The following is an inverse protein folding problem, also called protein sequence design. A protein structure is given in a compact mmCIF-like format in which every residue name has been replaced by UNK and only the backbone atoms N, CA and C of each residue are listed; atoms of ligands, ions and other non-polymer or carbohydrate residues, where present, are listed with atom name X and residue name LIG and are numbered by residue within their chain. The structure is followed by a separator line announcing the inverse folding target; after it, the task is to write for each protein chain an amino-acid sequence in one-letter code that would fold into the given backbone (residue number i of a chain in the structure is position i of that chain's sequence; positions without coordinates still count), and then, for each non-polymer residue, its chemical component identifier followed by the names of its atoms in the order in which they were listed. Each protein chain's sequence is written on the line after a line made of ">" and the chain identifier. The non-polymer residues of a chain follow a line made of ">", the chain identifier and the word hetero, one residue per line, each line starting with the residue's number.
data_IF_641598694310
#
_entry.id   IF_641598694310
#
_cell.length_a   1.000
_cell.length_b   1.000
_cell.length_c   1.000
_cell.angle_alpha   90.00
_cell.angle_beta   90.00
_cell.angle_gamma   90.00
#
_symmetry.space_group_name_H-M   'P 1'
#
loop_
_entity.id
_entity.type
_entity.pdbx_description
1 polymer ?
#
# COMPACT_ATOMS: atom_id res chain seq x y z
N UNK A 1 18.05 0.51 4.15
CA UNK A 1 18.68 0.54 2.62
C UNK A 1 18.98 -0.57 2.31
N UNK A 2 19.14 -1.13 0.92
CA UNK A 2 18.88 -1.81 0.00
C UNK A 2 19.91 -1.86 -0.79
N UNK A 3 19.98 -3.04 -1.46
CA UNK A 3 21.24 -2.73 -2.37
C UNK A 3 20.32 -2.37 -3.75
N UNK A 4 21.09 -1.93 -5.02
CA UNK A 4 20.54 -1.22 -5.83
C UNK A 4 19.69 -2.22 -6.88
N UNK A 5 18.17 -1.74 -7.08
CA UNK A 5 17.41 -2.37 -7.30
C UNK A 5 16.42 -3.10 -6.97
N UNK A 6 16.82 -3.74 -5.04
CA UNK A 6 16.36 -4.86 -4.51
C UNK A 6 15.61 -4.58 -3.62
N UNK A 7 14.68 -2.92 -3.50
CA UNK A 7 13.85 -2.57 -2.93
C UNK A 7 12.62 -3.30 -2.85
N UNK A 8 11.89 -3.80 -4.01
CA UNK A 8 10.66 -4.61 -3.77
C UNK A 8 11.00 -5.75 -2.74
N UNK A 9 12.16 -6.99 -4.19
CA UNK A 9 12.38 -8.37 -3.16
C UNK A 9 12.30 -7.88 -1.46
N UNK A 10 13.10 -6.78 -1.12
CA UNK A 10 13.15 -6.61 0.31
C UNK A 10 11.95 -6.65 1.05
N UNK A 11 11.31 -5.64 0.78
CA UNK A 11 9.87 -5.38 1.06
C UNK A 11 8.75 -6.39 1.47
N UNK A 12 9.06 -7.48 -0.14
CA UNK A 12 7.79 -8.70 -0.15
C UNK A 12 8.80 -9.92 0.94
N UNK A 13 10.13 -9.90 1.15
CA UNK A 13 10.38 -10.42 2.43
C UNK A 13 10.07 -10.88 3.05
N UNK A 14 10.45 -9.02 3.74
CA UNK A 14 10.08 -8.46 4.84
C UNK A 14 8.33 -8.79 5.60
N UNK A 15 7.64 -8.21 4.75
CA UNK A 15 5.97 -8.81 4.44
C UNK A 15 5.91 -10.32 5.13
N UNK A 16 6.43 -11.10 4.57
CA UNK A 16 6.52 -12.60 4.44
C UNK A 16 6.95 -12.81 5.84
N UNK A 17 7.95 -12.64 6.70
CA UNK A 17 8.12 -13.55 7.74
C UNK A 17 7.47 -13.82 8.85
N UNK A 18 7.87 -14.91 9.37
CA UNK A 18 7.33 -15.06 10.51
C UNK A 18 7.67 -14.25 11.63
N UNK A 19 6.36 -14.21 12.76
CA UNK A 19 6.48 -13.13 13.62
C UNK A 19 7.26 -14.17 14.36
N UNK A 20 8.28 -13.32 15.65
CA UNK A 20 8.80 -13.83 16.71
C UNK A 20 9.52 -15.07 16.32
N UNK A 21 10.38 -15.56 15.48
CA UNK A 21 11.41 -15.90 15.27
C UNK A 21 12.83 -15.10 15.55
N UNK A 22 12.96 -15.44 16.46
CA UNK A 22 14.49 -14.95 17.65
C UNK A 22 14.26 -13.21 17.86
N UNK A 23 14.48 -12.93 19.42
CA UNK A 23 14.52 -12.32 19.97
C UNK A 23 15.81 -10.92 19.35
N UNK A 24 16.43 -11.38 18.34
CA UNK A 24 17.66 -10.82 17.75
C UNK A 24 17.15 -10.40 15.95
N UNK A 25 15.84 -10.58 15.86
CA UNK A 25 15.46 -10.68 14.51
C UNK A 25 14.48 -9.04 14.44
N UNK A 26 15.31 -8.01 13.50
CA UNK A 26 14.87 -6.90 13.98
C UNK A 26 13.24 -7.19 12.98
N UNK A 27 12.39 -6.75 13.83
CA UNK A 27 10.66 -7.44 13.27
C UNK A 27 10.66 -6.62 11.41
N UNK A 28 10.25 -7.33 10.69
CA UNK A 28 10.48 -7.33 9.09
C UNK A 28 11.57 -6.81 8.47
N UNK A 29 12.45 -7.26 9.01
CA UNK A 29 13.50 -6.62 8.38
C UNK A 29 14.18 -8.18 7.98
N UNK A 30 14.47 -8.70 6.63
CA UNK A 30 14.70 -9.71 6.68
C UNK A 30 16.35 -9.85 6.54
N UNK A 31 16.80 -11.39 6.66
CA UNK A 31 17.95 -11.32 6.92
C UNK A 31 18.30 -11.42 5.39
N UNK A 32 18.81 -10.94 4.44
CA UNK A 32 19.46 -11.17 3.32
C UNK A 32 20.53 -10.10 2.84
N UNK A 33 21.32 -10.67 2.40
CA UNK A 33 22.23 -9.56 1.53
C UNK A 33 21.76 -8.36 1.00
N UNK A 34 20.77 -8.71 0.73
CA UNK A 34 20.17 -7.29 -0.25
C UNK A 34 19.96 -6.36 0.92
N UNK A 35 20.17 -6.25 2.05
CA UNK A 35 19.76 -5.26 3.49
C UNK A 35 21.07 -4.66 3.67
N UNK A 36 21.63 -3.50 3.27
CA UNK A 36 22.58 -3.20 3.70
C UNK A 36 22.47 -2.25 4.81
N UNK A 37 21.88 -1.87 5.41
CA UNK A 37 21.47 -1.32 6.35
C UNK A 37 19.96 -0.94 6.67
N UNK A 38 19.81 -1.53 8.61
CA UNK A 38 18.20 -1.49 8.77
C UNK A 38 18.17 -1.21 10.31
N UNK A 39 17.50 0.01 10.73
CA UNK A 39 16.88 -0.11 12.46
C UNK A 39 15.90 -0.70 12.22
N UNK A 40 16.23 -0.87 13.89
CA UNK A 40 14.64 -1.70 14.14
C UNK A 40 13.14 -1.07 14.26
N UNK A 41 12.36 -1.44 14.71
CA UNK A 41 10.68 -1.09 14.35
C UNK A 41 10.90 0.59 15.33
N UNK A 42 10.60 0.89 14.65
CA UNK A 42 9.98 2.59 15.41
C UNK A 42 8.83 2.36 15.76
N UNK A 43 8.53 2.77 16.57
CA UNK A 43 6.75 3.59 17.44
C UNK A 43 6.47 4.23 16.64
N UNK A 44 5.65 4.25 16.54
CA UNK A 44 4.35 6.18 16.53
C UNK A 44 5.48 6.89 17.44
N UNK A 45 5.47 8.34 16.58
CA UNK A 45 6.06 9.53 17.84
C UNK A 45 7.18 9.31 18.03
N UNK A 46 8.05 8.02 17.92
CA UNK A 46 9.44 7.65 17.60
C UNK A 46 10.63 8.04 16.94
N UNK A 47 11.78 8.07 17.14
CA UNK A 47 12.79 8.39 15.87
C UNK A 47 13.79 7.61 16.53
N UNK A 48 14.68 7.23 15.36
CA UNK A 48 15.93 5.97 15.75
C UNK A 48 17.01 7.15 15.17
N UNK A 49 17.91 6.70 14.93
CA UNK A 49 19.06 7.39 14.00
C UNK A 49 19.73 6.48 13.60
N UNK A 50 20.24 6.33 12.31
CA UNK A 50 20.57 5.10 11.78
C UNK A 50 22.34 6.01 10.95
N UNK A 51 23.37 5.64 11.80
CA UNK A 51 24.50 5.83 11.53
C UNK A 51 25.71 4.92 10.53
N UNK A 52 25.45 5.42 9.12
CA UNK A 52 26.38 4.07 8.13
C UNK A 52 27.75 4.71 7.59
N UNK A 53 28.42 3.73 7.39
CA UNK A 53 29.58 4.61 6.20
C UNK A 53 28.71 4.18 4.94
N UNK A 54 28.58 5.25 3.60
CA UNK A 54 27.74 5.25 3.15
C UNK A 54 28.88 4.10 1.86
N UNK A 55 28.00 2.75 1.14
CA UNK A 55 28.64 2.21 -0.02
C UNK A 55 29.85 2.77 -0.81
N UNK A 56 30.83 2.04 -1.08
CA UNK A 56 32.08 3.21 -1.60
C UNK A 56 31.31 2.61 -3.21
N UNK A 57 30.68 1.93 -3.38
CA UNK A 57 30.45 2.19 -5.48
C UNK A 57 28.79 3.48 -5.48
N UNK A 58 29.61 4.02 -6.58
CA UNK A 58 28.18 5.29 -7.34
C UNK A 58 27.53 4.60 -7.26
N UNK A 59 26.55 5.19 -6.98
CA UNK A 59 24.72 4.45 -7.43
C UNK A 59 23.42 4.86 -6.95
N UNK A 60 22.64 4.51 -6.87
CA UNK A 60 21.19 4.28 -6.48
C UNK A 60 20.76 3.34 -5.06
N UNK A 61 20.79 3.34 -4.23
CA UNK A 61 20.55 2.51 -3.44
C UNK A 61 19.06 2.87 -2.55
N UNK A 62 18.14 2.40 -2.80
CA UNK A 62 17.16 2.66 -2.20
C UNK A 62 16.54 2.34 -0.63
N UNK A 63 15.87 2.73 -0.19
CA UNK A 63 15.35 2.75 1.59
C UNK A 63 14.12 2.98 1.36
N UNK A 64 13.72 1.59 2.61
CA UNK A 64 12.24 1.38 2.25
C UNK A 64 11.76 1.25 4.06
N UNK A 65 10.33 1.47 3.85
CA UNK A 65 9.89 0.68 5.13
C UNK A 65 9.09 -0.49 5.15
N UNK A 66 9.75 -1.66 5.46
CA UNK A 66 9.46 -3.18 5.01
C UNK A 66 8.67 -3.43 6.02
N UNK A 67 7.79 -2.44 7.11
CA UNK A 67 6.87 -2.89 7.63
C UNK A 67 5.50 -2.74 6.26
N UNK A 68 4.47 -4.09 6.81
CA UNK A 68 3.93 -4.88 5.68
C UNK A 68 2.79 -3.34 5.08
N UNK A 69 2.81 -3.32 3.47
CA UNK A 69 2.18 -2.20 3.04
C UNK A 69 2.81 -0.66 2.81
N UNK A 70 4.11 -0.47 3.98
CA UNK A 70 4.32 1.26 3.68
C UNK A 70 5.47 1.41 2.77
N UNK A 71 5.70 0.13 2.43
CA UNK A 71 6.82 0.02 0.70
C UNK A 71 6.23 0.60 -0.34
N UNK A 72 4.78 1.01 -0.54
CA UNK A 72 4.46 1.00 -1.38
C UNK A 72 4.29 2.83 -1.07
N UNK A 73 4.58 3.16 -0.43
CA UNK A 73 4.50 4.72 0.47
C UNK A 73 5.81 5.48 0.81
N UNK A 74 6.15 4.76 1.52
CA UNK A 74 7.46 4.67 2.52
C UNK A 74 8.80 4.46 1.57
N UNK A 75 9.36 4.96 1.18
CA UNK A 75 10.65 5.02 0.24
C UNK A 75 10.87 6.04 0.32
N UNK A 76 12.32 5.88 -0.71
CA UNK A 76 12.77 6.84 -1.10
C UNK A 76 14.32 6.41 -1.80
N UNK A 77 15.04 6.96 -2.47
CA UNK A 77 16.43 6.43 -3.08
C UNK A 77 17.72 7.09 -2.37
N UNK A 78 18.78 7.04 -1.72
CA UNK A 78 19.95 7.51 -1.47
C UNK A 78 21.05 7.43 -2.58
N UNK A 79 21.33 8.38 -2.80
CA UNK A 79 22.32 8.39 -4.48
C UNK A 79 23.72 8.73 -3.97
N UNK A 80 23.95 7.36 -3.96
CA UNK A 80 26.02 7.60 -3.87
C UNK A 80 26.54 8.10 -4.93
N UNK A 81 27.34 9.58 -4.85
CA UNK A 81 28.35 10.04 -6.23
C UNK A 81 30.02 10.06 -5.79
N UNK A 82 30.91 9.98 -6.85
CA UNK A 82 32.36 10.08 -6.77
C UNK A 82 32.56 11.74 -6.22
N UNK A 83 31.72 12.39 -6.50
CA UNK A 83 31.69 13.65 -5.96
C UNK A 83 30.61 14.60 -5.99
N UNK A 84 30.05 14.78 -4.90
CA UNK A 84 29.04 15.32 -4.45
C UNK A 84 28.85 16.98 -4.53
N UNK A 85 30.19 17.33 -4.88
CA UNK A 85 29.85 19.37 -5.12
C UNK A 85 29.83 19.76 -6.79
N UNK A 86 30.16 18.29 -7.29
CA UNK A 86 29.89 18.20 -8.50
C UNK A 86 28.87 18.13 -9.15
N UNK A 87 28.11 17.10 -8.54
CA UNK A 87 26.98 16.41 -8.61
C UNK A 87 25.69 17.06 -8.40
N UNK A 88 26.02 18.27 -6.92
CA UNK A 88 25.18 19.46 -6.30
C UNK A 88 24.60 20.57 -7.64
N UNK A 89 25.81 20.76 -8.61
CA UNK A 89 25.84 21.92 -9.74
C UNK A 89 24.34 21.64 -10.99
N UNK A 90 24.66 20.04 -10.77
CA UNK A 90 23.61 19.94 -12.04
C UNK A 90 23.27 18.33 -11.35
N UNK A 91 22.19 18.09 -10.24
CA UNK A 91 21.96 17.70 -9.99
C UNK A 91 20.83 16.53 -10.47
N UNK A 92 20.52 14.88 -10.66
CA UNK A 92 19.64 14.27 -11.78
C UNK A 92 18.95 13.60 -10.40
N UNK A 93 17.55 13.60 -10.85
CA UNK A 93 16.71 13.29 -9.99
C UNK A 93 16.77 11.37 -10.01
N UNK A 94 16.60 10.17 -9.18
CA UNK A 94 16.80 9.40 -8.52
C UNK A 94 15.75 8.84 -9.44
N UNK A 95 15.98 7.52 -10.38
CA UNK A 95 14.83 6.50 -10.66
C UNK A 95 14.25 6.51 -9.62
N UNK A 96 12.87 6.03 -10.21
CA UNK A 96 11.54 5.35 -8.90
C UNK A 96 12.37 4.20 -8.97
N UNK A 97 12.05 3.60 -7.75
CA UNK A 97 12.29 2.49 -7.47
C UNK A 97 11.75 1.09 -7.29
N UNK A 98 10.38 1.38 -7.05
CA UNK A 98 8.88 0.59 -7.36
C UNK A 98 8.22 0.96 -8.83
N UNK A 99 9.27 1.33 -9.76
CA UNK A 99 8.95 1.16 -11.37
C UNK A 99 8.06 2.18 -12.36
N UNK A 100 7.13 2.83 -11.31
CA UNK A 100 6.11 3.83 -11.73
C UNK A 100 6.53 4.63 -12.70
N UNK A 101 7.74 4.98 -12.44
CA UNK A 101 8.31 6.16 -13.45
C UNK A 101 7.41 7.65 -13.51
N UNK A 102 6.35 7.69 -12.80
CA UNK A 102 5.25 8.79 -12.89
C UNK A 102 6.27 9.65 -11.52
N UNK A 103 5.72 10.88 -12.50
CA UNK A 103 6.57 12.32 -11.27
C UNK A 103 4.90 12.56 -10.51
N UNK A 104 5.28 13.21 -9.34
CA UNK A 104 3.98 14.06 -8.99
C UNK A 104 3.11 14.60 -9.82
N UNK A 105 1.68 14.66 -9.31
CA UNK A 105 1.48 15.61 -10.60
C UNK A 105 0.54 16.32 -9.77
N UNK A 106 -0.78 15.78 -8.40
CA UNK A 106 -1.15 16.93 -7.78
C UNK A 106 -1.64 15.81 -6.80
N UNK A 107 -1.49 16.46 -5.57
CA UNK A 107 -2.49 15.65 -4.04
C UNK A 107 -3.98 16.14 -4.37
N UNK A 108 -4.33 15.00 -5.17
CA UNK A 108 -5.93 15.16 -5.30
C UNK A 108 -7.11 15.68 -3.95
N UNK A 109 -7.76 15.95 -4.25
CA UNK A 109 -8.71 16.06 -3.47
C UNK A 109 -10.00 16.11 -3.69
N UNK A 110 -11.63 15.42 -3.50
CA UNK A 110 -12.49 15.74 -3.54
C UNK A 110 -13.23 16.95 -4.42
N UNK A 111 -12.61 17.50 -3.83
CA UNK A 111 -13.06 19.24 -4.66
C UNK A 111 -12.64 19.60 -6.32
N UNK A 112 -11.37 18.76 -6.42
CA UNK A 112 -11.09 19.32 -8.08
C UNK A 112 -11.31 18.20 -9.07
N UNK A 113 -12.87 17.84 -8.44
CA UNK A 113 -13.81 16.86 -9.53
C UNK A 113 -14.89 17.51 -9.26
N UNK A 114 -15.52 17.48 -10.61
CA UNK A 114 -17.34 18.44 -10.23
C UNK A 114 -18.10 17.15 -9.75
N UNK A 115 -18.87 18.07 -8.89
CA UNK A 115 -20.34 17.28 -8.30
C UNK A 115 -21.26 16.19 -8.80
N UNK A 116 -20.94 16.12 -10.34
CA UNK A 116 -21.82 15.10 -11.01
C UNK A 116 -20.58 14.83 -12.10
N UNK A 117 -20.24 13.34 -11.97
CA UNK A 117 -18.71 12.98 -13.07
C UNK A 117 -19.33 12.20 -14.22
N UNK A 118 -20.56 12.16 -14.44
CA UNK A 118 -21.19 10.97 -15.79
C UNK A 118 -21.11 11.55 -16.25
N UNK A 119 -20.81 12.98 -16.76
CA UNK A 119 -20.41 13.37 -18.59
C UNK A 119 -18.72 13.09 -18.66
N UNK A 120 -18.17 13.22 -17.79
CA UNK A 120 -16.50 13.21 -17.60
C UNK A 120 -16.67 11.71 -17.95
N UNK A 121 -17.22 10.67 -17.54
CA UNK A 121 -16.75 9.15 -17.50
C UNK A 121 -17.26 8.90 -19.29
N UNK A 122 -18.18 9.58 -19.54
CA UNK A 122 -18.48 9.03 -21.34
C UNK A 122 -17.31 8.74 -22.19
N UNK A 123 -17.03 8.14 -23.06
CA UNK A 123 -15.64 7.67 -24.31
C UNK A 123 -14.70 7.10 -23.51
N UNK A 124 -14.76 6.94 -22.29
CA UNK A 124 -13.47 6.19 -21.64
C UNK A 124 -13.03 5.05 -22.29
N UNK A 125 -11.66 4.59 -21.77
CA UNK A 125 -11.83 3.35 -22.38
C UNK A 125 -11.53 2.00 -21.36
N UNK A 126 -12.22 1.48 -21.56
CA UNK A 126 -11.99 0.02 -20.48
C UNK A 126 -10.72 -0.76 -20.25
N UNK A 127 -10.28 -0.36 -21.35
CA UNK A 127 -8.44 -1.06 -21.28
C UNK A 127 -7.84 -0.21 -20.97
N UNK A 128 -7.64 0.87 -20.78
CA UNK A 128 -6.96 1.79 -20.06
C UNK A 128 -7.08 1.58 -18.68
N UNK A 129 -8.30 1.92 -18.36
CA UNK A 129 -9.09 1.73 -17.30
C UNK A 129 -8.43 0.87 -16.22
N UNK A 130 -8.17 -0.25 -16.93
CA UNK A 130 -8.18 -1.78 -16.54
C UNK A 130 -6.75 -1.79 -15.79
N UNK A 131 -5.48 -1.14 -17.06
CA UNK A 131 -4.22 -1.37 -16.86
C UNK A 131 -3.98 0.04 -15.52
N UNK A 132 -4.73 1.21 -15.88
CA UNK A 132 -4.00 1.87 -14.84
C UNK A 132 -4.32 1.53 -13.24
N UNK A 133 -5.43 0.96 -13.03
CA UNK A 133 -6.02 -0.07 -12.03
C UNK A 133 -4.90 -0.46 -11.33
N UNK A 134 -4.43 -1.31 -11.94
CA UNK A 134 -3.61 -2.44 -11.76
C UNK A 134 -1.81 -1.49 -11.48
N UNK A 135 -1.84 -0.44 -12.63
CA UNK A 135 -0.42 0.22 -12.32
C UNK A 135 -0.77 1.15 -10.75
N UNK A 136 -2.09 1.55 -10.42
CA UNK A 136 -2.32 2.33 -8.90
C UNK A 136 -2.30 1.20 -8.15
N UNK A 137 -1.83 -0.17 -8.00
CA UNK A 137 -1.56 -0.99 -7.11
C UNK A 137 -3.04 -1.10 -6.21
N UNK A 138 -4.14 -1.10 -7.05
CA UNK A 138 -5.48 -1.33 -6.75
C UNK A 138 -6.08 -2.52 -6.68
N UNK A 139 -5.25 -3.54 -7.74
CA UNK A 139 -5.43 -4.94 -7.71
C UNK A 139 -4.67 -6.09 -6.83
N UNK A 140 -4.06 -5.18 -6.00
CA UNK A 140 -3.13 -6.05 -5.03
C UNK A 140 -3.98 -6.11 -4.17
N UNK A 141 -4.94 -5.51 -3.51
CA UNK A 141 -6.03 -5.20 -2.76
C UNK A 141 -7.62 -5.73 -3.02
N UNK A 142 -7.64 -5.22 -4.04
CA UNK A 142 -9.41 -5.34 -4.55
C UNK A 142 -9.59 -6.44 -5.63
N UNK A 143 -10.60 -7.54 -6.08
CA UNK A 143 -10.75 -7.66 -7.12
C UNK A 143 -12.04 -6.87 -7.77
N UNK A 144 -12.07 -7.25 -8.77
CA UNK A 144 -12.72 -7.00 -9.59
C UNK A 144 -12.96 -7.73 -10.96
N UNK A 145 -14.45 -8.75 -11.34
CA UNK A 145 -14.70 -9.68 -11.68
C UNK A 145 -14.11 -11.01 -11.06
N UNK A 146 -13.67 -10.96 -9.94
CA UNK A 146 -13.07 -12.42 -9.44
C UNK A 146 -11.49 -12.14 -9.54
N UNK A 147 -10.86 -11.23 -10.18
CA UNK A 147 -9.55 -10.97 -10.23
C UNK A 147 -9.55 -9.98 -9.80
N UNK A 148 -7.44 -10.04 -8.68
CA UNK A 148 -7.04 -9.46 -8.00
C UNK A 148 -6.91 -10.24 -6.85
N UNK A 149 -6.31 -9.05 -5.46
CA UNK A 149 -6.64 -9.08 -3.92
C UNK A 149 -7.78 -9.75 -3.31
N UNK A 150 -7.60 -9.65 -2.33
CA UNK A 150 -9.02 -10.16 -1.26
C UNK A 150 -9.07 -9.17 -0.15
N UNK A 151 -7.78 -8.54 0.28
CA UNK A 151 -8.05 -7.85 1.79
C UNK A 151 -9.08 -6.60 1.11
N UNK A 152 -9.06 -5.91 0.55
CA UNK A 152 -10.18 -4.91 -0.15
C UNK A 152 -11.52 -5.97 0.17
N UNK A 153 -12.70 -4.84 0.00
CA UNK A 153 -13.68 -4.90 -0.93
C UNK A 153 -13.71 -5.16 -2.29
N UNK A 154 -14.82 -6.69 -3.05
CA UNK A 154 -14.40 -6.76 -4.24
C UNK A 154 -15.53 -4.96 -4.73
N UNK A 155 -14.70 -5.28 -5.72
CA UNK A 155 -15.35 -3.86 -6.34
C UNK A 155 -16.39 -4.34 -7.65
N UNK A 156 -16.51 -5.21 -8.45
CA UNK A 156 -17.13 -5.37 -9.36
C UNK A 156 -18.45 -4.99 -9.00
N UNK A 157 -19.21 -5.16 -7.80
CA UNK A 157 -20.25 -4.34 -7.83
C UNK A 157 -20.57 -3.32 -7.04
N UNK A 158 -19.28 -2.48 -7.01
CA UNK A 158 -18.68 -0.97 -6.14
C UNK A 158 -20.03 -0.20 -6.06
N UNK A 159 -20.47 0.22 -8.09
CA UNK A 159 -21.34 1.00 -8.47
C UNK A 159 -22.60 1.07 -7.98
N UNK A 160 -23.49 -0.35 -7.73
CA UNK A 160 -24.57 -0.62 -7.35
C UNK A 160 -24.47 -0.43 -5.52
N UNK A 161 -23.94 -0.36 -4.84
CA UNK A 161 -23.82 -0.60 -4.02
C UNK A 161 -23.63 0.86 -3.55
N UNK A 162 -22.80 1.83 -4.17
CA UNK A 162 -22.79 3.35 -3.83
C UNK A 162 -24.11 3.69 -4.35
N UNK A 163 -25.19 3.13 -5.12
CA UNK A 163 -25.94 3.97 -5.80
C UNK A 163 -26.07 4.61 -6.97
N UNK A 164 -24.67 4.61 -7.62
CA UNK A 164 -24.13 4.93 -8.74
C UNK A 164 -23.62 6.33 -8.61
N UNK A 165 -23.29 6.58 -7.10
CA UNK A 165 -22.22 7.17 -6.58
C UNK A 165 -21.13 7.96 -7.17
N UNK A 166 -20.70 8.02 -7.99
CA UNK A 166 -19.40 7.93 -8.84
C UNK A 166 -18.04 8.66 -7.73
N UNK A 167 -18.77 9.69 -7.58
CA UNK A 167 -17.91 11.16 -6.66
C UNK A 167 -18.21 10.30 -5.06
N UNK A 168 -19.31 9.77 -4.75
CA UNK A 168 -18.46 9.24 -3.54
C UNK A 168 -18.10 8.05 -3.36
N UNK A 169 -17.36 7.05 -4.88
CA UNK A 169 -16.38 6.61 -4.79
C UNK A 169 -14.92 6.61 -5.00
N UNK A 170 -15.12 7.66 -5.74
CA UNK A 170 -13.92 8.41 -6.00
C UNK A 170 -13.20 8.95 -4.44
N UNK A 171 -14.16 9.59 -3.66
CA UNK A 171 -13.81 10.29 -2.33
C UNK A 171 -13.35 8.93 -1.62
N UNK A 172 -14.04 7.72 -1.62
CA UNK A 172 -13.07 6.74 -0.58
C UNK A 172 -12.00 6.35 -1.19
N UNK A 173 -11.44 6.51 -2.42
CA UNK A 173 -9.98 6.33 -2.69
C UNK A 173 -9.44 7.40 -2.53
N UNK A 174 -9.93 8.80 -2.69
CA UNK A 174 -9.05 10.25 -2.11
C UNK A 174 -8.68 10.24 -0.61
N UNK A 175 -9.68 9.64 -0.17
CA UNK A 175 -9.89 9.88 1.66
C UNK A 175 -10.07 8.56 1.95
N UNK A 176 -9.12 7.59 2.04
CA UNK A 176 -9.90 5.83 2.61
C UNK A 176 -9.85 5.72 3.80
N UNK A 177 -9.41 6.93 4.85
CA UNK A 177 -9.62 6.53 6.20
C UNK A 177 -11.04 7.96 6.57
N UNK A 178 -11.72 8.72 5.63
CA UNK A 178 -12.94 9.48 5.78
C UNK A 178 -14.36 8.71 6.65
N UNK A 179 -14.11 7.10 5.92
CA UNK A 179 -15.30 6.33 6.82
C UNK A 179 -14.85 5.05 6.52
N UNK A 180 -14.13 4.64 7.56
CA UNK A 180 -14.15 2.93 7.39
C UNK A 180 -15.23 2.00 7.79
N UNK A 181 -15.55 1.32 6.84
CA UNK A 181 -16.40 0.22 7.07
C UNK A 181 -15.52 -0.64 8.45
N UNK A 182 -16.64 -1.38 9.47
CA UNK A 182 -16.08 -1.96 10.21
C UNK A 182 -15.59 -3.51 9.83
N UNK A 183 -15.52 -3.96 9.12
CA UNK A 183 -15.06 -5.55 8.36
C UNK A 183 -13.75 -5.06 7.97
N UNK A 184 -13.51 -3.79 7.61
CA UNK A 184 -12.16 -3.67 7.23
C UNK A 184 -11.30 -2.77 8.09
N UNK A 185 -11.53 -2.42 9.20
CA UNK A 185 -11.28 -1.66 9.73
C UNK A 185 -10.01 -2.35 10.33
N UNK A 186 -8.93 -1.94 10.66
CA UNK A 186 -7.42 -2.26 10.76
C UNK A 186 -7.63 -2.44 12.46
N UNK A 187 -6.81 -3.33 12.70
CA UNK A 187 -6.76 -3.70 14.21
C UNK A 187 -5.11 -3.81 14.57
N UNK A 188 -4.98 -2.77 15.75
CA UNK A 188 -3.37 -3.27 15.80
C UNK A 188 -2.98 -3.65 17.60
N UNK A 189 -3.16 -4.88 17.17
CA UNK A 189 -2.66 -6.18 18.97
C UNK A 189 -0.93 -6.10 19.02
N UNK A 190 -1.29 -5.48 20.29
CA UNK A 190 0.33 -5.68 21.03
C UNK A 190 -0.02 -6.94 21.93
N UNK A 191 1.00 -7.63 21.95
CA UNK A 191 1.31 -8.95 22.53
C UNK A 191 1.80 -9.01 23.72
N UNK A 192 1.99 -9.81 24.79
CA UNK A 192 2.56 -9.55 26.47
C UNK A 192 4.00 -9.99 25.80
N UNK A 193 4.77 -10.64 24.90
CA UNK A 193 5.74 -10.85 24.45
C UNK A 193 6.59 -9.40 23.88
N UNK A 194 5.51 -8.02 23.76
CA UNK A 194 6.34 -7.46 22.82
C UNK A 194 5.73 -7.27 21.28
N UNK A 195 5.31 -7.95 20.72
CA UNK A 195 4.97 -7.96 19.49
C UNK A 195 3.79 -6.94 18.69
N UNK A 196 4.02 -6.48 18.01
CA UNK A 196 2.84 -5.22 17.16
C UNK A 196 2.49 -6.33 16.06
N UNK A 197 1.13 -6.92 15.91
CA UNK A 197 0.60 -7.34 14.80
C UNK A 197 -0.43 -6.45 14.48
N UNK A 198 -0.26 -5.67 13.01
CA UNK A 198 -1.72 -4.89 12.36
C UNK A 198 -1.82 -5.41 11.52
N UNK A 199 -3.07 -5.38 11.03
CA UNK A 199 -4.12 -5.96 9.97
C UNK A 199 -5.62 -5.76 10.04
N UNK A 200 -6.59 -6.82 9.19
CA UNK A 200 -7.63 -7.02 8.89
C UNK A 200 -8.26 -8.12 10.00
N UNK A 201 -8.70 -8.11 10.62
CA UNK A 201 -9.39 -9.57 11.15
C UNK A 201 -9.84 -10.49 10.13
N UNK A 202 -9.23 -11.30 9.64
CA UNK A 202 -9.34 -12.56 8.73
C UNK A 202 -10.95 -13.09 9.75
N UNK A 203 -10.73 -13.86 10.81
CA UNK A 203 -11.26 -14.38 11.83
C UNK A 203 -10.82 -14.43 13.16
N UNK A 204 -12.05 -14.56 14.13
CA UNK A 204 -11.84 -14.41 15.61
C UNK A 204 -12.88 -15.50 16.66
N UNK A 205 -12.50 -16.50 17.65
CA UNK A 205 -12.90 -16.75 18.18
C UNK A 205 -12.50 -17.05 19.89
N UNK A 206 -12.90 -17.62 20.64
CA UNK A 206 -12.87 -17.42 22.17
C UNK A 206 -11.01 -17.75 22.56
N UNK A 207 -10.12 -18.58 21.30
CA UNK A 207 -8.82 -18.90 21.82
C UNK A 207 -7.88 -17.91 20.70
N UNK A 208 -8.59 -17.85 19.81
CA UNK A 208 -7.50 -16.51 18.85
C UNK A 208 -8.19 -15.73 18.23
N UNK A 209 -7.08 -14.95 17.28
CA UNK A 209 -7.93 -13.62 16.35
C UNK A 209 -6.47 -13.86 15.76
N UNK A 210 -6.99 -14.17 14.02
CA UNK A 210 -6.36 -14.08 12.90
C UNK A 210 -6.18 -12.72 12.34
N UNK A 211 -4.91 -12.03 12.08
CA UNK A 211 -5.13 -10.88 11.37
C UNK A 211 -4.50 -11.27 9.64
N UNK A 212 -5.17 -10.36 8.97
CA UNK A 212 -4.53 -10.31 7.69
C UNK A 212 -3.67 -8.92 7.77
N UNK A 213 -2.29 -9.05 7.75
CA UNK A 213 -1.68 -8.12 7.70
C UNK A 213 -0.93 -7.09 6.44
N UNK A 214 -0.98 -7.91 5.40
CA UNK A 214 -1.01 -7.42 4.09
C UNK A 214 -1.84 -8.29 3.01
N UNK A 215 -1.62 -7.43 1.81
CA UNK A 215 -2.46 -8.29 0.63
C UNK A 215 -2.06 -9.60 0.08
N UNK A 216 -0.44 -10.14 0.27
CA UNK A 216 0.27 -11.25 -0.24
C UNK A 216 0.05 -11.79 0.97
N UNK A 217 -0.23 -11.67 2.10
CA UNK A 217 -0.09 -12.84 2.90
C UNK A 217 -1.04 -13.67 2.58
N UNK A 218 -0.62 -15.26 2.21
CA UNK A 218 -1.16 -16.53 1.82
C UNK A 218 -1.91 -17.01 3.35
N UNK A 219 -1.57 -16.58 4.12
CA UNK A 219 -2.24 -16.87 5.39
C UNK A 219 -2.41 -15.69 6.50
N UNK A 220 -3.60 -15.93 7.24
CA UNK A 220 -3.58 -14.74 8.50
C UNK A 220 -2.01 -15.19 9.53
N UNK A 221 -2.06 -14.06 10.39
CA UNK A 221 -1.37 -14.50 11.58
C UNK A 221 -2.36 -14.60 12.70
N UNK A 222 -1.99 -15.82 13.37
CA UNK A 222 -2.46 -16.39 14.38
C UNK A 222 -2.42 -15.93 15.41
N UNK A 223 -3.23 -15.06 16.50
CA UNK A 223 -2.73 -14.98 17.90
C UNK A 223 -3.03 -15.17 18.97
N UNK A 224 -3.30 -16.40 20.06
CA UNK A 224 -4.21 -16.44 21.20
C UNK A 224 -4.49 -15.11 21.64
N UNK A 225 -5.51 -15.47 22.15
CA UNK A 225 -6.45 -14.32 22.80
C UNK A 225 -5.22 -14.40 24.23
N UNK A 226 -5.12 -15.21 24.81
CA UNK A 226 -4.14 -15.39 26.03
C UNK A 226 -2.93 -14.09 26.11
N UNK A 227 -2.39 -14.06 24.61
CA UNK A 227 -1.22 -13.80 24.27
C UNK A 227 -1.07 -12.02 23.93
N UNK A 228 -2.92 -11.26 24.16
CA UNK A 228 -2.96 -10.08 23.78
C UNK A 228 -3.09 -9.24 25.22
N UNK A 229 -2.54 -8.44 25.07
CA UNK A 229 -2.14 -7.83 26.00
C UNK A 229 -3.01 -6.38 25.50
N UNK A 230 -2.63 -5.04 24.49
CA UNK A 230 -3.31 -4.62 24.48
C UNK A 230 -3.95 -4.82 22.83
N UNK A 231 -5.37 -4.23 22.85
CA UNK A 231 -5.93 -4.54 21.17
C UNK A 231 -6.74 -2.54 20.96
N UNK A 232 -5.86 -1.87 20.01
CA UNK A 232 -6.78 -0.71 19.40
C UNK A 232 -6.57 -0.77 17.84
N UNK A 233 -8.05 -0.30 17.61
CA UNK A 233 -8.70 -0.21 16.62
C UNK A 233 -8.38 1.63 15.62
N UNK A 234 -7.40 1.00 14.72
CA UNK A 234 -6.83 1.89 14.11
C UNK A 234 -7.96 3.21 13.01
N UNK A 235 -7.77 4.21 13.74
CA UNK A 235 -8.62 5.62 12.80
C UNK A 235 -7.99 5.32 11.38
N UNK A 236 -6.88 4.76 10.72
CA UNK A 236 -6.27 5.18 9.33
C UNK A 236 -6.73 3.79 8.94
N UNK A 237 -7.35 3.54 8.03
CA UNK A 237 -7.55 2.53 6.50
C UNK A 237 -6.13 2.09 6.32
N UNK A 238 -6.62 0.66 6.21
CA UNK A 238 -5.10 0.00 5.34
C UNK A 238 -5.62 0.42 3.96
N UNK A 239 -5.82 0.39 3.18
CA UNK A 239 -6.18 1.25 1.79
C UNK A 239 -4.66 2.77 2.19
N UNK A 240 -4.02 2.92 1.09
CA UNK A 240 -3.06 4.07 1.46
C UNK A 240 -3.56 5.24 0.83
N UNK A 241 -3.60 6.48 1.54
CA UNK A 241 -3.89 7.79 0.72
C UNK A 241 -2.55 8.29 -0.29
N UNK A 242 -3.27 9.39 -1.08
CA UNK A 242 -2.14 9.13 -1.99
C UNK A 242 -1.99 8.80 -3.10
N UNK A 243 -2.70 7.13 -3.20
CA UNK A 243 -2.43 6.74 -3.96
C UNK A 243 -2.37 7.18 -6.16
N UNK A 244 -3.12 8.40 -5.94
CA UNK A 244 -3.67 8.65 -7.34
C UNK A 244 -2.85 10.12 -7.38
N UNK A 245 -2.16 10.49 -6.68
CA UNK A 245 -1.17 11.87 -6.65
C UNK A 245 -0.40 12.07 -7.86
N UNK A 246 -0.19 10.52 -8.43
CA UNK A 246 1.37 10.22 -9.53
C UNK A 246 -0.03 10.13 -11.56
N UNK A 247 -1.19 10.54 -11.08
CA UNK A 247 -1.97 10.28 -11.96
C UNK A 247 -2.94 11.84 -12.31
N UNK A 248 -2.59 11.51 -13.88
CA UNK A 248 -3.44 12.90 -13.87
C UNK A 248 -4.78 12.75 -14.20
N UNK A 249 -5.57 13.96 -13.85
CA UNK A 249 -7.40 13.72 -13.97
C UNK A 249 -7.91 12.91 -14.79
N UNK A 250 -7.70 12.51 -16.35
CA UNK A 250 -7.99 12.13 -16.55
C UNK A 250 -7.76 10.96 -16.60
N UNK A 251 -6.73 10.18 -16.21
CA UNK A 251 -5.89 9.01 -15.66
C UNK A 251 -7.17 8.00 -14.39
N UNK A 252 -7.18 9.32 -13.31
CA UNK A 252 -8.15 8.94 -12.74
C UNK A 252 -9.45 8.33 -12.67
N UNK A 253 -9.81 9.31 -13.85
CA UNK A 253 -11.39 8.90 -14.50
C UNK A 253 -11.59 8.03 -15.33
N UNK A 254 -10.26 7.92 -16.29
CA UNK A 254 -10.42 6.18 -16.94
C UNK A 254 -10.45 4.68 -15.61
N UNK A 255 -9.66 5.27 -14.45
CA UNK A 255 -9.81 4.16 -13.52
C UNK A 255 -11.10 3.86 -12.93
N UNK A 256 -12.24 5.36 -12.54
CA UNK A 256 -13.25 5.19 -12.43
C UNK A 256 -14.24 4.77 -13.50
N UNK A 257 -14.03 4.88 -14.53
CA UNK A 257 -14.71 4.38 -15.60
C UNK A 257 -14.42 2.43 -16.00
N UNK A 258 -13.59 2.47 -15.90
CA UNK A 258 -12.85 1.01 -15.45
C UNK A 258 -14.01 -0.06 -14.22
N UNK A 259 -14.22 0.69 -12.79
CA UNK A 259 -15.55 0.37 -11.72
C UNK A 259 -16.73 0.64 -12.41
N UNK A 260 -17.30 1.27 -13.68
CA UNK A 260 -18.37 1.61 -13.77
C UNK A 260 -18.20 0.41 -14.98
N UNK A 261 -17.71 0.07 -15.96
CA UNK A 261 -17.72 -0.69 -16.60
C UNK A 261 -17.93 -2.29 -16.22
N UNK A 262 -17.03 -2.36 -15.39
CA UNK A 262 -16.79 -3.47 -14.69
C UNK A 262 -18.47 -4.31 -14.29
N UNK A 263 -18.99 -3.57 -13.21
CA UNK A 263 -20.37 -3.53 -13.29
C UNK A 263 -21.81 -4.13 -14.24
N UNK A 264 -21.29 -3.05 -15.25
CA UNK A 264 -21.88 -3.16 -16.29
C UNK A 264 -21.84 -4.64 -17.04
N UNK A 265 -20.86 -4.86 -17.63
CA UNK A 265 -20.42 -6.53 -18.23
C UNK A 265 -20.69 -7.45 -17.21
N UNK A 266 -20.10 -7.51 -15.64
CA UNK A 266 -20.65 -8.85 -14.98
C UNK A 266 -22.36 -8.87 -15.19
N UNK A 267 -23.42 -7.75 -15.74
CA UNK A 267 -24.64 -8.18 -15.58
C UNK A 267 -24.81 -8.39 -16.74
N UNK A 268 -24.88 -8.06 -18.22
CA UNK A 268 -24.75 -8.27 -19.25
C UNK A 268 -24.76 -9.78 -19.73
N UNK A 269 -24.09 -10.48 -19.12
CA UNK A 269 -24.29 -12.35 -19.00
C UNK A 269 -24.89 -13.72 -18.56
N UNK A 270 -25.77 -12.24 -17.54
CA UNK A 270 -27.13 -13.03 -16.80
C UNK A 270 -28.05 -13.35 -17.23
N UNK A 271 -28.46 -12.86 -18.71
CA UNK A 271 -29.84 -12.90 -19.02
C UNK A 271 -29.79 -13.63 -20.45
#
# INVERSE_FOLDING_TARGET
>A
ITAPDALQEVAQMGALLPKGEGAEAKQYVPKSPLVLFATEMVPAGKQERLTFTAPSEPGEYPFVCTFPRHWMRMYGVMVVVEDLDEWLKNPVEPSDPIGSNRAFVKSWMIDDFPVDLQADLRGRSLEIGERLFVEATCALCHKVNGTGGAVGPELTDVLKRWKGDHRGILREILDPSHKIDPKYAVQVIYTVDGLIVSGIVDSEDKEAIAILENPEAKKPTVIAIKDVDERVRSSKSMMPKALLDRFSRDEILEILNYLEQAFMHAHEHKH
#
